data_IF_729435409309
#
_entry.id   IF_729435409309
#
_cell.length_a   1.000
_cell.length_b   1.000
_cell.length_c   1.000
_cell.angle_alpha   90.00
_cell.angle_beta   90.00
_cell.angle_gamma   90.00
#
_symmetry.space_group_name_H-M   'P 1'
#
loop_
_entity.id
_entity.type
_entity.pdbx_description
1 polymer ?
#
# COMPACT_ATOMS: atom_id res chain seq x y z
N UNK A 1 30.68 58.65 -25.19
CA UNK A 1 30.38 57.19 -25.12
C UNK A 1 31.63 56.51 -23.70
N UNK A 2 30.23 55.48 -23.49
CA UNK A 2 31.40 54.75 -22.71
C UNK A 2 31.15 54.96 -21.29
N UNK A 3 30.19 54.43 -19.97
CA UNK A 3 30.74 54.07 -18.71
C UNK A 3 30.01 52.61 -18.83
N UNK A 4 30.64 52.21 -18.04
CA UNK A 4 30.85 50.45 -17.70
C UNK A 4 29.97 50.43 -16.54
N UNK A 5 28.49 49.56 -16.88
CA UNK A 5 27.53 48.87 -15.79
C UNK A 5 27.89 47.86 -15.51
N UNK A 6 28.17 47.37 -14.20
CA UNK A 6 28.19 46.15 -13.39
C UNK A 6 26.53 45.48 -14.12
N UNK A 7 26.86 44.43 -14.08
CA UNK A 7 25.34 43.95 -14.48
C UNK A 7 25.33 42.72 -12.82
N UNK A 8 24.39 43.01 -12.37
CA UNK A 8 24.07 42.27 -11.13
C UNK A 8 22.97 41.37 -11.73
N UNK A 9 23.85 39.85 -11.34
CA UNK A 9 22.88 38.79 -11.85
C UNK A 9 21.77 38.29 -10.53
N UNK A 10 20.53 39.38 -10.54
CA UNK A 10 19.52 38.71 -9.86
C UNK A 10 19.02 37.42 -10.36
N UNK A 11 19.46 36.19 -9.83
CA UNK A 11 19.25 34.83 -10.01
C UNK A 11 17.07 34.92 -9.53
N UNK A 12 16.37 35.23 -10.85
CA UNK A 12 15.00 35.35 -10.39
C UNK A 12 14.41 33.27 -10.60
N UNK A 13 14.80 32.91 -9.72
CA UNK A 13 14.29 31.05 -9.33
C UNK A 13 12.76 30.81 -10.14
N UNK A 14 12.69 30.95 -11.15
CA UNK A 14 11.15 30.64 -11.78
C UNK A 14 10.91 29.26 -10.81
N UNK A 15 9.91 29.24 -9.91
CA UNK A 15 9.05 28.07 -9.60
C UNK A 15 8.55 27.76 -10.43
N UNK A 16 8.14 26.66 -11.26
CA UNK A 16 7.37 25.78 -12.21
C UNK A 16 6.78 25.50 -11.29
N UNK A 17 5.56 25.96 -11.10
CA UNK A 17 4.31 25.03 -10.31
C UNK A 17 3.46 24.50 -10.95
N UNK A 18 4.01 23.26 -11.70
CA UNK A 18 3.02 22.24 -11.80
C UNK A 18 2.26 21.58 -10.91
N UNK A 19 0.79 21.99 -11.29
CA UNK A 19 -0.20 21.43 -10.31
C UNK A 19 -0.57 19.76 -11.07
N UNK A 20 0.39 19.41 -10.33
CA UNK A 20 -0.05 17.36 -10.13
C UNK A 20 -1.04 17.29 -9.29
N UNK A 21 -2.25 17.58 -9.17
CA UNK A 21 -2.90 16.32 -8.48
C UNK A 21 -2.30 14.84 -7.86
N UNK A 22 -2.06 15.41 -6.38
CA UNK A 22 -1.43 14.09 -6.05
C UNK A 22 -2.21 13.53 -5.09
N UNK A 23 -2.49 12.23 -5.60
CA UNK A 23 -2.73 11.12 -4.72
C UNK A 23 -1.92 10.15 -4.61
N UNK A 24 -0.10 10.99 -3.91
CA UNK A 24 1.03 10.37 -3.66
C UNK A 24 1.39 11.00 -2.60
N UNK A 25 0.82 11.24 -1.41
CA UNK A 25 1.91 11.71 -0.13
C UNK A 25 3.51 10.56 -0.23
N UNK A 26 4.26 10.64 -0.96
CA UNK A 26 5.64 10.05 -1.45
C UNK A 26 5.78 11.19 0.24
N UNK A 27 6.22 10.18 1.53
CA UNK A 27 7.28 10.58 2.56
C UNK A 27 8.39 11.18 2.17
N UNK A 28 8.94 12.44 1.80
CA UNK A 28 10.16 12.81 1.37
C UNK A 28 11.10 12.74 2.86
N UNK A 29 11.49 11.06 2.66
CA UNK A 29 12.58 11.00 4.05
C UNK A 29 13.60 11.10 3.68
N UNK A 30 14.28 11.94 4.32
CA UNK A 30 16.01 12.63 4.15
C UNK A 30 16.77 11.20 4.92
N UNK A 31 18.38 11.55 4.74
CA UNK A 31 19.34 10.99 5.03
C UNK A 31 19.25 11.02 7.02
N UNK A 32 19.03 9.30 7.36
CA UNK A 32 18.98 9.65 8.58
C UNK A 32 20.10 9.48 9.33
N UNK A 33 20.24 10.53 10.24
CA UNK A 33 21.68 10.44 11.14
C UNK A 33 21.10 9.83 12.38
N UNK A 34 21.70 9.86 13.48
CA UNK A 34 21.83 9.14 14.88
C UNK A 34 20.90 10.25 15.74
N UNK A 35 19.16 10.28 15.81
CA UNK A 35 18.82 11.61 16.52
C UNK A 35 18.84 13.05 16.16
N UNK A 36 18.83 13.26 14.84
CA UNK A 36 18.77 14.44 14.33
C UNK A 36 17.91 15.72 14.53
N UNK A 37 16.74 14.88 15.52
CA UNK A 37 15.36 15.37 15.29
C UNK A 37 15.16 15.82 17.09
N UNK A 38 16.08 15.39 18.08
CA UNK A 38 16.25 15.75 19.22
C UNK A 38 14.90 14.87 19.91
N UNK A 39 13.98 13.36 19.64
CA UNK A 39 13.79 13.03 19.87
C UNK A 39 13.15 12.69 20.97
N UNK A 40 12.97 12.14 22.03
CA UNK A 40 13.15 11.71 22.93
C UNK A 40 12.86 10.34 23.34
N UNK A 41 14.01 8.98 23.08
CA UNK A 41 13.38 8.01 23.25
C UNK A 41 13.63 6.98 24.79
N UNK A 42 12.80 6.20 25.10
CA UNK A 42 13.35 5.20 26.12
C UNK A 42 13.96 4.15 25.33
N UNK A 43 14.89 3.34 26.11
CA UNK A 43 15.43 2.15 25.85
C UNK A 43 14.59 1.61 25.48
N UNK A 44 15.20 0.07 24.60
CA UNK A 44 14.32 -0.42 23.89
C UNK A 44 13.80 -1.49 24.80
N UNK A 45 12.84 -2.17 25.20
CA UNK A 45 12.54 -3.13 25.75
C UNK A 45 13.55 -4.47 25.56
N UNK A 46 13.78 -5.04 26.34
CA UNK A 46 14.35 -6.63 26.55
C UNK A 46 13.16 -7.31 25.54
N UNK A 47 13.90 -7.84 24.71
CA UNK A 47 12.64 -8.94 23.99
C UNK A 47 12.59 -10.17 24.83
N UNK A 48 10.84 -10.17 24.71
CA UNK A 48 10.54 -11.53 24.87
C UNK A 48 10.12 -12.14 24.14
N UNK A 49 10.89 -13.07 23.26
CA UNK A 49 10.36 -14.10 22.19
C UNK A 49 10.06 -15.22 22.81
N UNK A 50 8.63 -15.34 21.36
CA UNK A 50 8.21 -16.81 21.55
C UNK A 50 8.57 -17.51 20.43
N UNK A 51 9.03 -18.56 20.14
CA UNK A 51 9.27 -18.66 18.98
C UNK A 51 8.89 -19.98 18.26
N UNK A 52 8.77 -19.85 16.91
CA UNK A 52 8.12 -21.09 16.09
C UNK A 52 9.33 -21.81 15.36
N UNK A 53 9.52 -22.99 15.23
CA UNK A 53 10.47 -23.99 14.58
C UNK A 53 9.99 -24.87 13.92
N UNK A 54 9.98 -25.33 12.43
CA UNK A 54 10.24 -26.47 11.70
C UNK A 54 11.28 -27.27 10.89
N UNK A 55 12.43 -27.12 11.46
CA UNK A 55 13.84 -27.16 11.18
C UNK A 55 14.52 -26.78 9.81
N UNK A 56 13.28 -25.84 8.94
CA UNK A 56 13.63 -24.77 7.83
C UNK A 56 13.61 -23.69 7.73
N UNK A 57 12.62 -23.41 8.56
CA UNK A 57 12.47 -22.08 9.47
C UNK A 57 12.40 -21.79 10.62
N UNK A 58 13.01 -20.96 11.20
CA UNK A 58 13.04 -20.11 12.70
C UNK A 58 12.47 -19.10 12.81
N UNK A 59 11.02 -19.05 13.26
CA UNK A 59 10.64 -17.65 13.43
C UNK A 59 10.50 -17.25 15.33
N UNK A 60 10.73 -16.01 15.60
CA UNK A 60 10.05 -15.32 16.95
C UNK A 60 9.60 -14.03 16.76
N UNK A 61 8.03 -14.50 17.64
CA UNK A 61 7.36 -12.95 17.44
C UNK A 61 7.44 -12.27 18.92
N UNK A 62 7.68 -10.93 19.39
CA UNK A 62 8.31 -10.66 20.38
C UNK A 62 6.94 -10.05 21.23
N UNK A 63 6.60 -10.41 22.14
CA UNK A 63 5.66 -9.69 23.14
C UNK A 63 5.77 -8.37 23.80
N UNK A 64 7.26 -8.13 24.16
CA UNK A 64 7.63 -6.49 24.26
C UNK A 64 7.67 -5.62 22.99
N UNK A 65 6.58 -6.32 21.60
CA UNK A 65 7.20 -5.52 20.51
C UNK A 65 5.91 -6.28 19.75
N UNK A 66 5.18 -5.49 20.17
CA UNK A 66 3.35 -5.63 19.91
C UNK A 66 3.31 -7.04 19.09
N UNK A 67 4.08 -8.18 19.47
CA UNK A 67 3.96 -9.46 18.78
C UNK A 67 4.28 -9.31 17.41
N UNK A 68 4.90 -8.61 17.04
CA UNK A 68 5.69 -8.65 15.79
C UNK A 68 6.71 -9.10 15.35
N UNK A 69 7.15 -10.34 14.45
CA UNK A 69 7.89 -11.00 13.70
C UNK A 69 9.41 -9.90 13.97
N UNK A 70 10.02 -10.67 14.97
CA UNK A 70 11.29 -10.03 15.46
C UNK A 70 12.42 -10.58 15.22
N UNK A 71 12.07 -12.00 14.92
CA UNK A 71 13.34 -13.06 14.38
C UNK A 71 12.65 -14.05 13.36
N UNK A 72 14.14 -14.06 12.49
CA UNK A 72 13.16 -15.03 11.07
C UNK A 72 15.32 -15.59 10.58
N UNK A 73 15.05 -16.73 10.84
CA UNK A 73 16.25 -17.53 10.06
C UNK A 73 15.80 -18.77 8.91
N UNK A 74 16.73 -18.98 8.51
CA UNK A 74 16.81 -19.83 7.52
C UNK A 74 17.44 -21.22 8.49
N UNK A 75 16.54 -22.19 8.87
CA UNK A 75 17.14 -23.62 9.55
C UNK A 75 17.11 -23.07 11.09
N UNK A 76 17.37 -23.62 11.97
CA UNK A 76 17.06 -23.76 13.35
C UNK A 76 18.22 -22.88 14.05
N UNK A 77 19.28 -22.42 12.92
CA UNK A 77 20.55 -21.93 14.38
C UNK A 77 20.70 -21.01 13.10
N UNK A 78 20.38 -20.70 12.14
CA UNK A 78 20.32 -19.43 11.38
C UNK A 78 19.99 -18.51 11.88
N UNK A 79 21.27 -17.25 11.53
CA UNK A 79 21.62 -15.85 12.21
C UNK A 79 19.96 -14.77 11.70
N UNK A 80 19.31 -14.06 12.78
CA UNK A 80 18.32 -13.29 12.14
C UNK A 80 18.77 -12.67 11.08
N UNK A 81 17.65 -12.49 10.34
CA UNK A 81 17.10 -11.84 9.35
C UNK A 81 16.84 -10.52 9.62
N UNK A 82 15.88 -10.29 10.66
CA UNK A 82 14.91 -8.92 10.99
C UNK A 82 15.72 -8.27 11.93
N UNK A 83 15.52 -7.04 11.39
CA UNK A 83 16.07 -5.55 11.66
C UNK A 83 14.85 -4.74 12.74
N UNK A 84 15.82 -4.89 14.17
CA UNK A 84 15.16 -4.49 15.31
C UNK A 84 15.46 -3.21 15.87
N UNK A 85 16.37 -2.10 15.46
CA UNK A 85 16.92 -1.02 15.83
C UNK A 85 16.48 -0.25 16.30
N UNK A 86 15.02 0.30 16.06
CA UNK A 86 13.68 0.42 16.98
C UNK A 86 12.30 -0.12 16.51
N UNK A 87 11.56 0.27 17.31
CA UNK A 87 9.94 0.19 17.09
C UNK A 87 8.98 0.31 15.84
N UNK A 88 9.49 0.86 14.37
CA UNK A 88 9.18 0.84 13.68
C UNK A 88 10.02 0.08 12.69
N UNK A 89 10.98 -0.54 13.16
CA UNK A 89 11.39 -1.53 12.17
C UNK A 89 10.63 -2.63 11.84
N UNK A 90 11.44 -4.29 11.98
CA UNK A 90 10.23 -5.42 12.12
C UNK A 90 9.62 -5.76 10.89
N UNK A 91 9.11 -6.80 11.36
CA UNK A 91 8.13 -7.69 10.02
C UNK A 91 6.83 -7.42 10.57
N UNK A 92 5.80 -6.48 10.46
CA UNK A 92 4.56 -6.02 10.55
C UNK A 92 3.88 -5.53 10.02
N UNK A 93 2.22 -4.73 10.55
CA UNK A 93 1.49 -3.93 9.92
C UNK A 93 1.46 -2.61 10.35
N UNK A 94 1.71 -1.84 9.61
CA UNK A 94 1.29 -0.50 9.64
C UNK A 94 0.56 0.29 9.03
N UNK A 95 -0.79 0.87 9.64
CA UNK A 95 -1.84 1.57 8.81
C UNK A 95 -2.29 2.79 8.85
N UNK A 96 -2.53 3.61 7.35
CA UNK A 96 -2.62 4.93 7.55
C UNK A 96 -3.71 5.79 7.15
N UNK A 97 -4.48 6.81 7.36
CA UNK A 97 -5.45 7.14 7.54
C UNK A 97 -5.51 8.78 8.24
N UNK A 98 -6.65 9.76 7.44
CA UNK A 98 -6.53 10.84 7.57
C UNK A 98 -7.03 10.73 10.17
N UNK A 99 -6.90 12.00 10.44
CA UNK A 99 -6.98 13.31 10.56
C UNK A 99 -5.18 13.24 9.42
N UNK A 100 -4.89 14.22 8.73
CA UNK A 100 -3.46 14.46 8.93
C UNK A 100 -3.38 16.41 8.80
N UNK A 101 -2.91 16.66 9.49
CA UNK A 101 -2.25 15.72 11.10
C UNK A 101 -3.34 15.13 11.76
N UNK A 102 -2.44 14.11 12.69
CA UNK A 102 -3.66 13.22 13.57
C UNK A 102 -3.17 13.54 15.21
N UNK A 103 -3.94 14.84 15.99
CA UNK A 103 -3.51 14.63 16.95
C UNK A 103 -4.94 14.56 18.14
N UNK A 104 -4.65 13.86 18.95
CA UNK A 104 -5.84 13.43 20.24
C UNK A 104 -5.02 13.39 21.81
N UNK A 105 -6.24 13.36 22.47
CA UNK A 105 -5.93 13.14 24.02
C UNK A 105 -4.61 14.20 24.15
N UNK A 106 -4.59 15.47 23.98
CA UNK A 106 -3.76 16.68 24.14
C UNK A 106 -2.30 16.46 23.48
N UNK A 107 -1.98 15.65 22.49
CA UNK A 107 -0.88 14.70 21.67
C UNK A 107 -0.99 15.27 20.61
N UNK A 108 0.14 15.78 20.21
CA UNK A 108 0.29 16.35 18.57
C UNK A 108 1.77 15.37 18.16
N UNK A 109 1.79 14.63 16.84
CA UNK A 109 2.73 13.99 16.29
C UNK A 109 4.32 14.62 16.05
N UNK A 110 4.84 14.34 16.20
CA UNK A 110 6.41 15.14 16.27
C UNK A 110 6.63 15.34 14.69
N UNK A 111 7.87 16.64 14.53
CA UNK A 111 6.90 17.25 13.19
C UNK A 111 8.07 16.47 12.12
N UNK A 112 8.91 15.02 12.40
CA UNK A 112 9.16 14.77 10.97
C UNK A 112 8.19 13.72 10.55
N UNK A 113 7.40 13.08 11.19
CA UNK A 113 5.86 12.21 10.82
C UNK A 113 4.65 12.92 10.37
N UNK A 114 4.36 14.58 11.24
CA UNK A 114 3.44 15.08 11.35
C UNK A 114 2.25 14.80 9.70
N UNK A 115 2.88 14.82 8.61
CA UNK A 115 1.82 13.89 7.46
C UNK A 115 1.58 12.21 7.62
N UNK A 116 2.04 11.83 8.36
CA UNK A 116 1.53 10.57 8.59
C UNK A 116 -0.07 10.04 8.72
N UNK A 117 -0.32 11.23 9.76
CA UNK A 117 -1.89 10.72 9.90
C UNK A 117 -2.27 10.30 11.19
N UNK A 118 -3.39 9.27 11.01
CA UNK A 118 -3.50 8.20 11.94
C UNK A 118 -3.03 7.16 11.25
N UNK A 119 -1.66 6.79 11.85
CA UNK A 119 -0.76 5.68 11.82
C UNK A 119 -0.70 4.71 13.18
N UNK A 120 -1.89 3.78 13.24
CA UNK A 120 -1.48 2.36 13.98
C UNK A 120 -0.12 1.89 13.49
N UNK A 121 0.72 1.47 14.12
CA UNK A 121 2.41 0.26 13.95
C UNK A 121 2.16 -0.66 15.26
N UNK A 122 2.02 -1.72 14.61
CA UNK A 122 1.83 -3.08 15.29
C UNK A 122 3.56 -3.18 16.83
N UNK A 123 3.98 -2.56 16.97
CA UNK A 123 4.93 -2.92 17.23
C UNK A 123 5.58 -1.85 18.52
N UNK A 124 4.94 -0.53 18.48
CA UNK A 124 5.12 0.46 18.97
C UNK A 124 5.03 2.23 18.49
N UNK A 125 5.17 2.88 19.01
CA UNK A 125 5.53 4.34 18.87
C UNK A 125 7.23 4.93 18.56
N UNK A 126 7.56 6.04 18.09
CA UNK A 126 8.86 6.41 17.98
C UNK A 126 9.50 6.92 18.71
N UNK A 127 8.79 6.49 20.25
CA UNK A 127 9.68 7.23 21.53
C UNK A 127 9.97 6.15 22.44
N UNK A 128 9.72 4.88 21.45
CA UNK A 128 10.24 3.30 22.02
C UNK A 128 9.07 2.93 23.30
N UNK A 129 8.20 2.78 23.11
CA UNK A 129 6.94 2.74 24.32
C UNK A 129 5.93 1.35 23.52
N UNK A 130 6.16 0.13 24.09
CA UNK A 130 5.65 -1.08 23.05
C UNK A 130 4.44 -0.85 22.75
N UNK A 131 3.94 -1.53 21.74
CA UNK A 131 2.56 -1.80 21.84
C UNK A 131 2.36 -2.59 22.57
N UNK A 132 0.58 -2.80 23.13
CA UNK A 132 0.29 -3.99 24.27
C UNK A 132 -0.16 -5.41 23.42
N UNK A 133 0.96 -6.39 23.70
CA UNK A 133 -0.21 -7.31 23.52
C UNK A 133 -0.87 -7.90 24.45
N UNK A 134 -1.94 -8.06 24.22
CA UNK A 134 -3.20 -8.38 25.02
C UNK A 134 -4.02 -10.29 24.80
N UNK A 135 -3.76 -10.98 23.76
CA UNK A 135 -3.77 -12.22 23.94
C UNK A 135 -2.84 -12.98 23.33
N UNK A 136 -2.33 -14.05 23.18
CA UNK A 136 -1.52 -14.79 22.44
C UNK A 136 -1.93 -16.51 22.55
N UNK A 137 -1.67 -16.96 21.69
CA UNK A 137 -1.36 -18.66 21.57
C UNK A 137 -0.81 -19.24 20.99
N UNK A 138 0.63 -20.53 21.15
CA UNK A 138 1.27 -20.90 20.92
C UNK A 138 0.08 -22.06 20.47
N UNK A 139 0.27 -22.93 19.52
CA UNK A 139 -0.21 -24.63 18.72
C UNK A 139 1.30 -24.86 18.63
N UNK A 140 1.62 -26.17 19.82
CA UNK A 140 3.10 -26.95 18.47
C UNK A 140 3.95 -26.25 18.63
N UNK A 141 4.87 -25.94 18.07
CA UNK A 141 6.51 -25.32 17.42
C UNK A 141 5.85 -25.07 15.73
N UNK A 142 5.23 -24.56 15.17
CA UNK A 142 4.37 -24.01 13.64
C UNK A 142 3.88 -23.56 14.01
N UNK A 143 2.68 -22.88 14.76
CA UNK A 143 1.35 -22.05 15.14
C UNK A 143 1.41 -21.11 15.94
N UNK A 144 1.11 -19.88 15.35
CA UNK A 144 0.89 -19.27 16.45
C UNK A 144 0.05 -17.82 16.09
N UNK A 145 -0.86 -17.70 17.23
CA UNK A 145 -1.65 -16.37 17.14
C UNK A 145 -1.40 -15.62 17.97
N UNK A 146 -1.92 -14.11 17.58
CA UNK A 146 -1.32 -13.02 18.84
C UNK A 146 -2.55 -11.89 18.12
N UNK A 147 -2.80 -10.95 19.38
CA UNK A 147 -3.80 -9.81 19.67
C UNK A 147 -3.10 -8.53 20.27
N UNK A 148 -2.67 -7.71 19.24
CA UNK A 148 -2.26 -5.95 19.88
C UNK A 148 -3.20 -5.00 19.60
N UNK A 149 -3.25 -4.34 20.89
CA UNK A 149 -3.41 -2.88 20.39
C UNK A 149 -2.01 -2.21 20.13
N UNK A 150 -2.53 -1.37 18.74
CA UNK A 150 -1.14 -1.62 18.66
C UNK A 150 -1.21 0.28 18.90
N UNK A 151 0.43 1.25 19.01
CA UNK A 151 0.38 2.40 19.00
C UNK A 151 0.27 3.47 17.62
N UNK A 152 0.23 4.77 17.89
CA UNK A 152 -0.16 5.54 16.71
C UNK A 152 1.45 6.38 16.90
N UNK A 153 1.89 6.10 15.97
CA UNK A 153 3.48 5.51 15.61
C UNK A 153 4.10 7.31 15.97
N UNK A 154 3.46 8.27 15.48
CA UNK A 154 4.15 9.82 15.75
C UNK A 154 3.59 10.27 17.17
N UNK A 155 2.96 10.01 17.63
CA UNK A 155 2.77 10.48 19.66
C UNK A 155 3.48 9.46 20.31
N UNK A 156 3.08 10.25 21.81
CA UNK A 156 4.05 9.61 22.61
C UNK A 156 2.77 8.92 23.47
N UNK A 157 2.98 7.29 23.22
CA UNK A 157 2.66 6.42 24.01
C UNK A 157 1.12 5.88 24.07
N UNK A 158 0.27 6.85 22.32
CA UNK A 158 -0.91 7.02 22.06
C UNK A 158 -1.57 5.66 21.74
N UNK A 159 -2.27 4.78 22.46
CA UNK A 159 -3.23 3.23 21.82
C UNK A 159 -3.69 3.73 20.59
N UNK A 160 -4.28 2.91 19.73
CA UNK A 160 -4.87 3.41 18.58
C UNK A 160 -6.36 2.82 18.76
N UNK A 161 -6.89 3.57 18.28
CA UNK A 161 -8.64 2.98 18.68
C UNK A 161 -8.91 1.68 17.20
N UNK A 162 -8.14 0.78 17.62
CA UNK A 162 -7.87 -0.63 16.57
C UNK A 162 -7.29 -1.97 17.24
N UNK A 163 -7.92 -3.04 16.51
CA UNK A 163 -7.08 -4.24 17.58
C UNK A 163 -6.85 -4.80 16.22
N UNK A 164 -5.14 -5.54 16.04
CA UNK A 164 -4.93 -6.16 15.49
C UNK A 164 -4.16 -7.35 15.86
N UNK A 165 -4.84 -8.88 14.76
CA UNK A 165 -4.66 -9.75 15.23
C UNK A 165 -3.98 -10.41 14.01
N UNK A 166 -2.96 -10.96 14.52
CA UNK A 166 -2.22 -12.21 13.66
C UNK A 166 -2.09 -13.60 13.68
N UNK A 167 -2.34 -14.48 12.90
CA UNK A 167 -2.39 -15.75 12.94
C UNK A 167 -1.05 -16.32 11.91
N UNK A 168 -0.07 -16.88 12.38
CA UNK A 168 1.27 -17.49 11.98
C UNK A 168 1.64 -18.87 11.82
N UNK A 169 1.96 -18.92 10.72
CA UNK A 169 1.92 -20.60 10.88
C UNK A 169 3.40 -20.74 9.57
N UNK A 170 4.06 -21.72 10.37
CA UNK A 170 5.20 -22.44 9.34
C UNK A 170 4.63 -23.27 8.40
N UNK A 171 5.30 -23.19 7.22
CA UNK A 171 4.90 -23.98 5.74
C UNK A 171 6.05 -24.34 5.28
N UNK A 172 6.87 -25.70 5.34
CA UNK A 172 8.14 -26.24 4.62
C UNK A 172 9.27 -24.91 5.05
N UNK A 173 9.39 -24.07 4.01
CA UNK A 173 10.15 -22.59 3.87
C UNK A 173 9.98 -21.31 4.52
N UNK A 174 8.35 -21.61 4.49
CA UNK A 174 7.26 -20.32 4.33
C UNK A 174 6.53 -19.78 5.43
N UNK A 175 6.52 -19.00 5.69
CA UNK A 175 5.57 -18.45 6.62
C UNK A 175 4.61 -17.89 6.25
N UNK A 176 3.27 -18.48 6.98
CA UNK A 176 1.99 -17.75 5.79
C UNK A 176 1.32 -16.86 7.71
N UNK A 177 1.13 -16.21 6.91
CA UNK A 177 0.62 -14.89 8.16
C UNK A 177 -1.07 -14.74 7.54
N UNK A 178 -1.72 -14.50 8.35
CA UNK A 178 -3.60 -14.24 8.12
C UNK A 178 -3.34 -13.04 9.18
N UNK A 179 -3.93 -11.85 9.13
CA UNK A 179 -3.80 -10.79 9.53
C UNK A 179 -5.18 -10.12 9.24
N UNK A 180 -6.25 -9.59 10.63
CA UNK A 180 -7.04 -8.97 10.80
C UNK A 180 -6.69 -7.87 11.71
N UNK A 181 -7.33 -6.32 11.15
CA UNK A 181 -7.43 -5.32 12.16
C UNK A 181 -9.04 -4.81 12.18
N UNK A 182 -9.59 -4.80 13.39
CA UNK A 182 -10.81 -4.30 13.76
C UNK A 182 -10.72 -2.67 13.87
N UNK A 183 -11.08 -2.14 13.28
CA UNK A 183 -10.63 -0.65 13.73
C UNK A 183 -12.22 -0.39 14.32
N UNK A 184 -12.34 0.60 15.23
CA UNK A 184 -13.11 0.88 16.09
C UNK A 184 -12.91 2.74 16.66
N UNK A 185 -13.03 3.38 15.19
CA UNK A 185 -12.86 4.85 15.74
C UNK A 185 -13.77 5.71 16.24
N UNK A 186 -13.46 6.82 17.25
CA UNK A 186 -15.10 7.07 17.22
C UNK A 186 -15.37 8.66 16.39
N UNK A 187 -14.47 8.88 15.77
CA UNK A 187 -14.26 10.14 14.48
C UNK A 187 -15.34 9.01 13.19
N UNK A 188 -16.33 9.57 12.73
CA UNK A 188 -17.10 9.06 11.73
C UNK A 188 -16.61 9.27 10.64
N UNK A 189 -15.78 10.67 10.16
CA UNK A 189 -15.44 11.44 9.09
C UNK A 189 -14.90 10.08 7.87
N UNK A 190 -14.87 9.56 7.02
CA UNK A 190 -14.52 8.97 5.71
C UNK A 190 -13.52 9.63 5.00
N UNK A 191 -12.30 9.58 5.68
CA UNK A 191 -11.00 10.20 5.14
C UNK A 191 -10.92 9.11 3.36
N UNK A 192 -10.10 10.25 2.55
CA UNK A 192 -9.59 10.22 1.47
C UNK A 192 -8.45 8.07 1.99
N UNK A 193 -8.57 7.28 0.90
CA UNK A 193 -7.61 6.17 0.72
C UNK A 193 -6.24 6.44 1.18
N UNK A 194 -5.51 5.70 1.41
CA UNK A 194 -3.82 5.52 1.31
C UNK A 194 -3.35 4.61 1.75
N UNK A 195 -2.03 5.15 0.82
CA UNK A 195 -1.09 3.63 0.77
C UNK A 195 -0.67 2.85 2.17
N UNK A 196 -1.39 1.58 2.35
CA UNK A 196 -0.91 0.69 3.84
C UNK A 196 0.27 -0.06 3.80
N UNK A 197 0.98 -0.59 4.76
CA UNK A 197 1.77 -1.45 5.08
C UNK A 197 1.16 -2.85 5.06
N UNK A 198 0.87 -3.71 4.16
CA UNK A 198 0.21 -4.70 4.60
C UNK A 198 1.02 -5.88 4.01
N UNK A 199 2.27 -6.05 4.49
CA UNK A 199 2.85 -5.74 5.66
C UNK A 199 3.83 -5.04 5.38
N UNK A 200 5.00 -4.58 6.53
CA UNK A 200 6.06 -3.89 5.92
C UNK A 200 7.20 -5.24 6.26
N UNK A 201 8.31 -5.22 6.17
CA UNK A 201 9.71 -6.13 6.09
C UNK A 201 10.89 -5.54 5.94
N UNK A 202 11.51 -5.46 6.98
CA UNK A 202 12.48 -4.69 7.50
C UNK A 202 13.94 -5.73 7.74
N UNK A 203 14.35 -6.03 6.89
CA UNK A 203 15.93 -6.93 7.17
C UNK A 203 17.01 -6.06 7.52
N UNK A 204 18.47 -6.87 8.03
CA UNK A 204 19.31 -6.26 8.17
C UNK A 204 20.02 -5.51 7.08
N UNK A 205 21.37 -5.08 7.54
CA UNK A 205 21.79 -4.14 6.35
C UNK A 205 22.64 -5.21 5.01
N UNK A 206 23.10 -6.24 5.65
CA UNK A 206 23.59 -7.54 4.21
C UNK A 206 22.50 -7.48 3.13
N UNK A 207 21.39 -7.65 3.52
CA UNK A 207 19.77 -7.93 2.80
C UNK A 207 19.72 -7.03 1.56
N UNK A 208 21.09 -6.85 0.23
CA UNK A 208 21.76 -5.17 -0.27
C UNK A 208 20.71 -5.54 -1.67
N UNK A 209 20.36 -6.91 -2.19
CA UNK A 209 19.69 -7.46 -3.48
C UNK A 209 18.22 -7.20 -3.24
N UNK A 210 17.71 -6.16 -3.90
CA UNK A 210 16.34 -5.69 -4.45
C UNK A 210 15.63 -6.17 -5.41
N UNK A 211 14.96 -7.58 -5.72
CA UNK A 211 14.57 -8.42 -6.58
C UNK A 211 12.86 -8.29 -6.67
N UNK A 212 12.36 -8.01 -7.82
CA UNK A 212 11.00 -8.38 -7.94
C UNK A 212 11.12 -8.55 -9.82
N UNK A 213 9.90 -9.18 -10.04
CA UNK A 213 9.62 -9.18 -11.78
C UNK A 213 8.58 -8.01 -12.15
N UNK A 214 9.04 -7.52 -12.51
CA UNK A 214 8.19 -5.73 -13.46
C UNK A 214 7.98 -5.90 -15.01
N UNK A 215 8.39 -6.92 -15.59
CA UNK A 215 8.04 -7.20 -16.88
C UNK A 215 6.36 -7.48 -17.37
N UNK A 216 6.92 -7.32 -18.83
CA UNK A 216 5.34 -7.19 -19.12
C UNK A 216 4.36 -9.04 -19.85
N UNK A 217 5.24 -10.00 -19.36
CA UNK A 217 4.99 -10.82 -19.02
C UNK A 217 5.14 -11.97 -17.84
N UNK A 218 4.24 -12.00 -17.37
CA UNK A 218 4.53 -12.57 -15.80
C UNK A 218 4.31 -14.12 -15.87
N UNK A 219 4.82 -14.63 -14.80
CA UNK A 219 4.82 -16.22 -14.83
C UNK A 219 5.23 -16.96 -16.31
N UNK A 220 6.02 -16.26 -16.60
CA UNK A 220 6.95 -17.02 -18.32
C UNK A 220 8.20 -17.25 -18.01
N UNK A 221 8.68 -17.39 -16.69
CA UNK A 221 10.10 -17.31 -16.27
C UNK A 221 11.41 -16.20 -16.74
N UNK A 222 10.27 -15.15 -17.26
CA UNK A 222 11.29 -14.34 -17.99
C UNK A 222 11.97 -13.54 -16.85
N UNK A 223 13.03 -12.65 -17.96
CA UNK A 223 14.02 -12.23 -16.86
C UNK A 223 13.60 -11.41 -15.63
N UNK A 224 14.40 -11.66 -14.37
CA UNK A 224 13.76 -10.61 -13.50
C UNK A 224 14.19 -9.26 -12.60
N UNK A 225 14.19 -8.23 -12.42
CA UNK A 225 14.55 -7.29 -12.34
C UNK A 225 14.90 -7.41 -10.58
N UNK A 226 16.48 -6.96 -10.95
CA UNK A 226 17.15 -6.59 -9.70
C UNK A 226 17.88 -5.08 -9.50
N UNK A 227 17.57 -4.81 -8.38
CA UNK A 227 17.12 -3.23 -8.39
C UNK A 227 18.75 -2.56 -7.42
N UNK A 228 19.44 -1.44 -7.47
CA UNK A 228 20.30 -1.20 -6.28
C UNK A 228 19.76 -0.85 -5.21
N UNK A 229 20.10 -0.54 -3.80
CA UNK A 229 19.81 -0.18 -2.50
C UNK A 229 19.57 1.42 -2.96
N UNK A 230 18.72 1.15 -3.25
CA UNK A 230 17.93 2.79 -3.45
C UNK A 230 17.49 3.82 -1.71
N UNK A 231 18.04 4.39 -1.42
CA UNK A 231 17.83 5.28 -0.24
C UNK A 231 16.33 6.01 -0.28
N UNK A 232 16.10 5.91 -1.26
CA UNK A 232 14.55 6.42 -1.31
C UNK A 232 13.46 5.69 -1.58
N UNK A 233 12.11 5.83 -0.54
CA UNK A 233 11.47 4.29 -1.31
C UNK A 233 10.64 4.75 -2.62
N UNK A 234 10.55 3.84 -3.08
CA UNK A 234 10.68 3.52 -4.53
C UNK A 234 9.70 2.48 -4.75
N UNK A 235 8.59 2.87 -5.76
CA UNK A 235 7.45 1.81 -6.16
C UNK A 235 7.72 0.64 -7.36
N UNK A 236 7.27 -0.34 -6.80
CA UNK A 236 7.88 -1.52 -7.85
C UNK A 236 6.25 -1.72 -8.52
N UNK A 237 6.00 -2.28 -9.53
CA UNK A 237 5.21 -2.87 -10.34
C UNK A 237 5.02 -4.53 -10.83
N UNK A 238 4.80 -4.76 -9.29
CA UNK A 238 5.51 -5.96 -9.24
C UNK A 238 4.20 -7.25 -10.16
N UNK A 239 4.53 -8.01 -11.34
CA UNK A 239 3.46 -8.56 -12.04
C UNK A 239 3.45 -9.75 -11.53
N UNK A 240 4.66 -10.30 -10.75
CA UNK A 240 4.34 -11.79 -10.28
C UNK A 240 3.70 -11.71 -8.92
N UNK A 241 3.27 -10.79 -8.58
CA UNK A 241 3.40 -10.86 -6.88
C UNK A 241 3.66 -10.59 -5.42
N UNK A 242 5.29 -10.68 -6.08
CA UNK A 242 6.04 -10.77 -4.70
C UNK A 242 7.10 -9.82 -5.11
N UNK A 243 8.22 -9.75 -4.26
CA UNK A 243 9.23 -9.21 -4.02
C UNK A 243 10.50 -9.68 -3.24
N UNK A 244 11.72 -9.49 -3.33
CA UNK A 244 12.78 -10.36 -2.51
C UNK A 244 13.70 -9.14 -2.24
N UNK A 245 14.20 -9.13 -1.03
CA UNK A 245 15.29 -8.82 -0.42
C UNK A 245 16.50 -10.15 -0.01
N UNK A 246 17.56 -10.03 -0.76
CA UNK A 246 18.67 -11.34 -1.25
C UNK A 246 20.05 -10.96 -0.61
N UNK A 247 20.59 -11.85 0.10
CA UNK A 247 22.08 -10.81 0.59
C UNK A 247 23.18 -11.38 -0.75
N UNK A 248 24.23 -11.46 -0.83
CA UNK A 248 25.07 -11.52 -1.49
C UNK A 248 25.63 -13.21 -2.20
N UNK A 249 25.33 -13.73 -1.02
CA UNK A 249 25.10 -15.18 -1.49
C UNK A 249 23.92 -15.85 -2.44
N UNK A 250 22.68 -14.73 -2.37
CA UNK A 250 21.45 -15.16 -3.24
C UNK A 250 20.47 -15.69 -1.88
N UNK A 251 20.34 -15.53 -0.59
CA UNK A 251 19.35 -16.17 -0.06
C UNK A 251 19.25 -14.58 1.04
N UNK A 252 17.83 -15.10 0.89
CA UNK A 252 16.99 -13.92 2.05
C UNK A 252 15.47 -14.77 2.09
N UNK A 253 14.71 -13.44 1.85
CA UNK A 253 13.19 -13.27 2.01
C UNK A 253 12.38 -13.08 0.63
N UNK A 254 11.61 -13.71 0.32
CA UNK A 254 10.41 -12.99 -0.42
C UNK A 254 9.36 -13.11 0.00
N UNK A 255 8.44 -11.54 -0.45
CA UNK A 255 7.05 -11.25 0.36
C UNK A 255 6.30 -11.52 -0.89
N UNK A 256 5.52 -12.40 -0.64
CA UNK A 256 4.23 -12.68 -1.71
C UNK A 256 2.91 -11.86 -1.07
N UNK A 257 2.12 -11.81 -1.94
CA UNK A 257 0.53 -11.24 -1.51
C UNK A 257 -0.17 -11.83 -2.75
N UNK A 258 -1.19 -12.24 -2.93
CA UNK A 258 -1.43 -12.48 -3.86
C UNK A 258 -2.22 -11.44 -3.85
N UNK A 259 -3.12 -11.12 -5.87
CA UNK A 259 -3.44 -9.96 -6.46
C UNK A 259 -3.18 -8.77 -5.76
N UNK A 260 -1.73 -8.80 -5.39
CA UNK A 260 -0.99 -7.13 -4.72
C UNK A 260 -0.15 -7.23 -5.96
N UNK A 261 -0.28 -5.67 -6.58
CA UNK A 261 0.88 -5.60 -7.74
C UNK A 261 1.92 -4.15 -7.04
N UNK A 262 1.34 -4.10 -5.71
CA UNK A 262 2.16 -2.35 -5.49
C UNK A 262 3.24 -3.24 -4.65
N UNK A 263 4.36 -2.62 -4.66
CA UNK A 263 5.63 -2.85 -3.41
C UNK A 263 6.19 -1.65 -3.54
N UNK A 264 6.94 -1.57 -2.73
CA UNK A 264 7.69 -0.29 -1.79
C UNK A 264 8.96 -1.10 -1.90
N UNK A 265 10.18 -0.27 -1.97
CA UNK A 265 11.24 -0.78 -1.47
C UNK A 265 12.37 0.29 -1.29
N UNK A 266 12.96 0.24 -0.25
CA UNK A 266 14.39 0.92 -0.15
C UNK A 266 15.31 0.49 0.80
N UNK A 267 16.42 1.65 1.24
CA UNK A 267 17.37 0.96 1.88
C UNK A 267 17.73 1.93 2.67
N UNK A 268 17.90 1.86 3.72
CA UNK A 268 18.28 3.09 5.47
C UNK A 268 19.83 2.90 5.66
N UNK A 269 20.74 3.51 6.16
CA UNK A 269 21.72 3.53 6.49
C UNK A 269 22.86 3.02 4.96
N UNK A 270 23.94 2.16 5.59
CA UNK A 270 25.35 1.72 4.37
C UNK A 270 24.65 0.42 4.11
N UNK A 271 24.69 0.48 2.96
CA UNK A 271 24.23 -0.92 1.89
C UNK A 271 26.09 -2.27 2.59
N UNK A 272 25.47 -3.16 2.86
CA UNK A 272 25.62 -4.47 3.23
C UNK A 272 26.29 -4.75 4.59
N UNK A 273 26.30 -3.78 5.12
CA UNK A 273 26.66 -3.73 6.88
C UNK A 273 25.37 -3.29 7.95
N UNK A 274 25.73 -3.76 8.83
CA UNK A 274 24.96 -3.81 10.20
C UNK A 274 24.25 -5.38 10.52
N UNK A 275 23.76 -5.19 11.44
CA UNK A 275 23.31 -6.58 12.42
C UNK A 275 21.83 -5.82 13.27
N UNK A 276 21.16 -6.86 13.99
CA UNK A 276 20.09 -6.67 13.82
C UNK A 276 19.44 -5.38 14.83
N UNK A 277 20.54 -4.37 15.64
CA UNK A 277 19.80 -3.22 16.10
C UNK A 277 20.30 -2.22 15.66
N UNK A 278 21.40 -2.32 14.51
CA UNK A 278 21.97 -1.22 13.66
C UNK A 278 20.94 -0.59 12.53
N UNK A 279 21.07 0.96 12.26
CA UNK A 279 20.47 1.73 11.76
C UNK A 279 20.18 1.41 9.60
N UNK A 280 21.22 0.54 10.00
CA UNK A 280 21.26 -0.10 8.52
C UNK A 280 20.41 -1.71 8.13
N UNK A 281 19.39 -0.91 7.10
CA UNK A 281 18.37 -1.66 6.50
C UNK A 281 17.58 -1.81 5.48
N UNK A 282 17.72 -2.75 4.98
CA UNK A 282 16.99 -3.01 3.92
C UNK A 282 15.15 -2.88 4.18
N UNK A 283 14.48 -2.57 3.05
CA UNK A 283 12.95 -2.50 3.60
C UNK A 283 12.39 -2.77 1.83
N UNK A 284 11.13 -3.72 2.26
CA UNK A 284 10.25 -3.90 1.02
C UNK A 284 8.70 -3.90 1.70
N UNK A 285 7.42 -3.39 0.96
CA UNK A 285 6.32 -3.61 1.64
C UNK A 285 5.43 -4.20 1.17
N UNK A 286 4.53 -4.57 1.08
CA UNK A 286 3.37 -4.65 0.14
C UNK A 286 2.37 -3.66 0.42
N UNK A 287 1.89 -2.68 -0.71
CA UNK A 287 1.32 -1.62 -0.41
C UNK A 287 -0.22 -1.52 -1.44
N UNK A 288 -1.55 -2.20 -0.54
CA UNK A 288 -2.25 -2.19 -1.13
C UNK A 288 -3.50 -0.14 -0.75
N UNK A 289 -3.85 0.63 -1.38
CA UNK A 289 -4.09 1.88 -1.46
C UNK A 289 -5.96 1.56 -0.76
N UNK A 290 -5.93 1.92 0.18
CA UNK A 290 -7.51 1.39 1.64
C UNK A 290 -7.86 2.77 1.45
N UNK A 291 -9.48 2.46 1.38
CA UNK A 291 -10.27 3.37 2.54
C UNK A 291 -10.48 2.63 3.74
N UNK A 292 -9.71 3.23 4.56
CA UNK A 292 -10.15 2.72 6.28
C UNK A 292 -11.59 3.58 6.83
N UNK A 293 -12.41 3.10 7.26
CA UNK A 293 -13.76 3.53 7.16
C UNK A 293 -13.50 3.28 8.94
N UNK A 294 -13.84 3.75 9.51
CA UNK A 294 -13.89 4.19 11.45
C UNK A 294 -14.40 2.79 12.06
N UNK A 295 -15.22 1.99 11.84
CA UNK A 295 -15.54 0.30 12.20
C UNK A 295 -15.72 -0.44 11.34
N UNK A 296 -14.53 -0.09 10.44
CA UNK A 296 -14.07 -1.74 9.45
C UNK A 296 -13.24 -2.68 9.88
N UNK A 297 -13.76 -3.64 9.55
CA UNK A 297 -12.65 -4.91 9.52
C UNK A 297 -11.41 -5.23 8.52
N UNK A 298 -10.68 -4.76 8.57
CA UNK A 298 -9.67 -5.16 7.27
C UNK A 298 -8.36 -6.44 7.85
N UNK A 299 -8.81 -7.32 6.61
CA UNK A 299 -7.81 -8.62 6.08
C UNK A 299 -7.14 -8.13 5.71
N UNK A 300 -5.86 -9.08 5.38
CA UNK A 300 -5.27 -9.77 4.49
C UNK A 300 -4.31 -10.79 4.66
N UNK A 301 -3.42 -11.53 3.80
CA UNK A 301 -3.16 -12.29 4.34
C UNK A 301 -1.49 -12.20 3.32
N UNK A 302 -0.47 -12.78 3.33
CA UNK A 302 0.75 -12.76 2.74
C UNK A 302 1.69 -13.91 3.90
N UNK A 303 3.30 -14.38 2.15
CA UNK A 303 3.68 -15.41 2.41
C UNK A 303 4.83 -14.30 2.68
N UNK A 304 6.09 -15.22 3.14
CA UNK A 304 7.19 -14.91 3.57
C UNK A 304 8.58 -16.07 2.84
N UNK A 305 8.45 -15.81 2.42
CA UNK A 305 9.69 -17.35 1.44
C UNK A 305 11.29 -16.98 1.69
N UNK A 306 11.52 -18.17 2.70
CA UNK A 306 12.88 -18.28 2.96
C UNK A 306 13.38 -18.97 2.15
N UNK A 307 14.94 -18.48 1.71
CA UNK A 307 15.72 -19.11 0.67
C UNK A 307 16.12 -18.45 -0.02
N UNK A 308 16.21 -19.33 -1.89
CA UNK A 308 16.71 -19.04 -2.66
C UNK A 308 15.97 -17.85 -3.99
N UNK A 309 16.47 -17.18 -4.48
CA UNK A 309 15.77 -16.41 -6.04
C UNK A 309 14.77 -17.27 -6.56
N UNK A 310 15.32 -18.74 -6.92
CA UNK A 310 14.31 -19.35 -7.17
C UNK A 310 13.04 -20.64 -6.20
N UNK A 311 13.89 -20.02 -4.79
CA UNK A 311 12.85 -21.04 -4.25
C UNK A 311 11.49 -19.86 -3.98
N UNK A 312 11.86 -18.69 -4.13
CA UNK A 312 10.68 -17.55 -4.09
C UNK A 312 9.94 -17.37 -4.98
N UNK A 313 10.56 -17.79 -6.03
CA UNK A 313 9.70 -17.31 -7.88
C UNK A 313 9.19 -18.74 -7.93
N UNK A 314 9.20 -19.81 -7.65
CA UNK A 314 8.41 -20.83 -7.56
C UNK A 314 7.53 -21.09 -6.68
N UNK A 315 7.58 -20.81 -5.46
CA UNK A 315 6.28 -20.64 -4.70
C UNK A 315 5.51 -19.43 -5.41
N UNK A 316 5.32 -18.47 -5.54
CA UNK A 316 4.60 -17.68 -6.52
C UNK A 316 4.30 -18.30 -7.61
N UNK A 317 5.26 -19.24 -8.31
CA UNK A 317 4.55 -20.20 -9.81
C UNK A 317 3.33 -20.84 -9.53
N UNK A 318 3.74 -21.79 -7.99
CA UNK A 318 2.62 -22.71 -7.58
C UNK A 318 1.05 -21.86 -7.24
N UNK A 319 1.48 -20.49 -7.21
CA UNK A 319 -0.21 -19.94 -6.40
C UNK A 319 -0.96 -19.77 -7.85
N UNK A 320 -2.34 -19.94 -6.97
CA UNK A 320 -3.27 -19.18 -8.41
C UNK A 320 -3.19 -17.88 -9.01
N UNK A 321 -3.28 -17.70 -10.23
CA UNK A 321 -2.81 -17.21 -11.30
C UNK A 321 -3.86 -15.62 -10.88
N UNK A 322 -3.32 -14.35 -11.07
CA UNK A 322 -3.83 -13.25 -10.78
C UNK A 322 -5.17 -13.32 -12.32
N UNK A 323 -6.46 -12.67 -11.84
CA UNK A 323 -7.56 -12.20 -12.93
C UNK A 323 -6.43 -11.57 -13.55
N UNK A 324 -6.78 -12.10 -15.06
CA UNK A 324 -6.18 -10.99 -15.92
C UNK A 324 -7.59 -10.05 -16.44
N UNK A 325 -8.62 -10.28 -16.22
CA UNK A 325 -9.77 -9.32 -16.56
C UNK A 325 -10.44 -8.81 -15.95
N UNK A 326 -11.04 -8.15 -15.71
CA UNK A 326 -11.99 -7.24 -14.82
C UNK A 326 -13.17 -8.00 -14.03
N UNK A 327 -13.68 -8.49 -13.05
CA UNK A 327 -15.18 -8.76 -12.49
C UNK A 327 -15.37 -8.54 -11.60
N UNK A 328 -15.13 -7.51 -10.79
CA UNK A 328 -15.23 -6.54 -9.56
C UNK A 328 -16.79 -6.51 -8.88
N UNK A 329 -17.01 -7.17 -8.15
CA UNK A 329 -18.84 -7.23 -7.69
C UNK A 329 -18.48 -6.25 -6.43
N UNK A 330 -19.77 -5.55 -6.29
CA UNK A 330 -19.64 -4.57 -4.93
C UNK A 330 -20.89 -5.16 -4.30
N UNK A 331 -20.98 -6.69 -3.63
CA UNK A 331 -21.64 -7.29 -2.80
C UNK A 331 -20.63 -7.46 -1.56
N UNK A 332 -20.69 -6.18 -0.19
CA UNK A 332 -20.43 -6.42 1.16
C UNK A 332 -19.20 -6.50 1.14
N UNK A 333 -18.63 -5.31 0.30
CA UNK A 333 -16.91 -4.66 -0.38
C UNK A 333 -17.02 -4.07 -0.94
N UNK A 334 -16.14 -3.12 -0.91
CA UNK A 334 -15.18 -2.15 -2.08
C UNK A 334 -14.93 -2.55 -3.17
N UNK A 335 -14.40 -4.26 -2.79
CA UNK A 335 -13.09 -4.57 -4.08
C UNK A 335 -11.73 -3.93 -3.82
N UNK A 336 -11.63 -3.29 -2.91
CA UNK A 336 -10.50 -2.06 -3.01
C UNK A 336 -10.44 -1.10 -3.50
N UNK A 337 -11.59 -0.33 -4.80
CA UNK A 337 -11.72 0.59 -4.87
C UNK A 337 -12.33 1.19 -3.76
N UNK A 338 -11.06 3.28 -4.52
CA UNK A 338 -11.52 3.95 -3.69
C UNK A 338 -11.35 5.62 -4.25
N UNK A 339 -11.17 6.55 -3.59
CA UNK A 339 -11.76 7.70 -3.93
C UNK A 339 -10.78 8.80 -3.80
N UNK A 340 -10.89 10.20 -5.58
CA UNK A 340 -10.42 10.88 -5.16
C UNK A 340 -11.13 12.35 -5.06
N UNK A 341 -11.30 13.52 -4.17
CA UNK A 341 -12.25 14.33 -3.91
C UNK A 341 -13.83 13.76 -4.07
N UNK A 342 -13.84 12.50 -3.79
CA UNK A 342 -15.67 12.25 -3.56
C UNK A 342 -15.00 11.26 -2.45
N UNK A 343 -16.54 10.45 -2.16
CA UNK A 343 -16.68 9.59 -0.86
C UNK A 343 -17.84 8.81 -1.85
N UNK A 344 -18.18 7.02 -0.86
CA UNK A 344 -19.13 6.61 -1.31
C UNK A 344 -20.03 6.37 0.43
N UNK A 345 -20.98 5.77 1.17
CA UNK A 345 -21.90 6.17 1.88
C UNK A 345 -20.96 5.29 3.50
N UNK A 346 -19.70 4.98 2.83
CA UNK A 346 -19.19 4.06 4.42
C UNK A 346 -19.07 3.02 4.30
N UNK A 347 -18.78 2.20 5.93
CA UNK A 347 -18.47 1.02 5.57
C UNK A 347 -19.91 0.64 6.56
N UNK A 348 -20.59 -0.29 6.54
CA UNK A 348 -20.89 -1.95 5.89
C UNK A 348 -20.96 -1.54 4.07
N UNK A 349 -20.23 -1.87 3.26
CA UNK A 349 -20.79 -1.85 1.73
C UNK A 349 -22.29 -3.04 1.89
N UNK A 350 -23.16 -2.55 0.94
CA UNK A 350 -24.27 -3.09 0.93
C UNK A 350 -23.94 -3.88 -0.41
N UNK A 351 -24.97 -4.14 -1.40
CA UNK A 351 -24.98 -4.76 -2.64
C UNK A 351 -24.55 -3.91 -3.50
N UNK A 352 -23.83 -2.77 -3.43
CA UNK A 352 -23.67 -1.85 -4.26
C UNK A 352 -22.83 -0.68 -3.72
N UNK A 353 -21.20 -0.10 -4.41
CA UNK A 353 -20.92 1.06 -4.14
C UNK A 353 -22.08 2.45 -4.68
N UNK A 354 -22.51 2.60 -3.52
CA UNK A 354 -23.35 4.50 -3.77
C UNK A 354 -22.08 5.18 -3.42
N UNK A 355 -21.86 5.83 -4.66
CA UNK A 355 -20.65 7.08 -4.18
C UNK A 355 -21.26 8.60 -4.76
N UNK A 356 -21.04 9.93 -4.50
CA UNK A 356 -21.23 10.41 -4.94
C UNK A 356 -20.41 11.05 -5.92
N UNK A 357 -21.23 11.37 -6.78
CA UNK A 357 -20.82 11.71 -8.46
C UNK A 357 -20.83 13.02 -8.68
N UNK A 358 -19.89 14.00 -7.20
CA UNK A 358 -19.63 15.49 -7.58
C UNK A 358 -18.25 15.65 -6.22
N UNK A 359 -17.34 16.34 -7.01
CA UNK A 359 -16.21 16.63 -5.82
C UNK A 359 -16.96 17.42 -4.46
N UNK A 360 -15.79 16.85 -3.46
CA UNK A 360 -15.93 17.24 -2.07
C UNK A 360 -15.35 18.21 -1.66
N UNK A 361 -14.24 18.88 -2.31
CA UNK A 361 -14.09 19.76 -2.23
C UNK A 361 -14.07 20.70 -4.12
N UNK A 362 -15.25 21.60 -4.13
CA UNK A 362 -14.84 22.48 -5.43
C UNK A 362 -14.22 23.39 -5.71
N UNK A 363 -12.78 23.61 -5.11
CA UNK A 363 -12.01 24.01 -5.63
C UNK A 363 -10.70 23.00 -6.13
N UNK A 364 -10.93 21.96 -6.48
CA UNK A 364 -9.91 21.04 -7.26
C UNK A 364 -10.71 21.19 -8.43
N UNK A 365 -9.97 20.76 -9.51
CA UNK A 365 -10.53 20.40 -11.14
C UNK A 365 -11.65 19.26 -11.05
N UNK A 366 -11.67 18.41 -10.49
CA UNK A 366 -12.26 16.91 -10.68
C UNK A 366 -12.32 15.84 -9.31
N UNK A 367 -13.22 14.70 -9.54
CA UNK A 367 -13.08 14.06 -8.50
C UNK A 367 -12.97 12.43 -9.41
N UNK A 368 -12.10 11.32 -8.64
CA UNK A 368 -12.16 9.98 -9.42
C UNK A 368 -12.50 9.13 -8.60
N UNK A 369 -12.99 7.53 -9.23
CA UNK A 369 -13.74 6.84 -8.71
C UNK A 369 -12.79 5.37 -9.46
N UNK A 370 -11.52 5.10 -8.46
CA UNK A 370 -10.57 4.64 -9.00
C UNK A 370 -10.15 2.63 -8.78
N UNK A 371 -10.06 2.30 -9.43
CA UNK A 371 -9.40 0.82 -8.91
C UNK A 371 -8.16 0.41 -8.12
N UNK A 372 -8.27 -0.51 -7.46
CA UNK A 372 -7.23 -1.34 -7.55
C UNK A 372 -6.43 -1.26 -8.35
N UNK A 373 -3.97 -1.65 -8.45
CA UNK A 373 -3.76 -2.39 -9.16
C UNK A 373 -4.22 -3.75 -9.90
N UNK A 374 -3.98 -3.86 -11.54
CA UNK A 374 -3.94 -4.73 -11.75
C UNK A 374 -2.80 -4.98 -12.55
N UNK A 375 -3.28 -6.36 -13.82
CA UNK A 375 -2.48 -6.27 -14.23
C UNK A 375 -3.69 -7.20 -15.40
N UNK A 376 -4.21 -6.58 -16.51
CA UNK A 376 -4.96 -7.00 -17.97
C UNK A 376 -4.01 -6.66 -18.90
N UNK A 377 -3.92 -7.60 -19.95
CA UNK A 377 -3.78 -7.41 -21.21
C UNK A 377 -4.64 -6.57 -22.06
N UNK A 378 -4.23 -5.71 -22.76
CA UNK A 378 -5.42 -5.06 -23.38
C UNK A 378 -6.15 -5.44 -24.68
N UNK A 379 -5.74 -6.37 -24.89
CA UNK A 379 -6.36 -7.60 -26.34
C UNK A 379 -7.30 -8.39 -25.94
N UNK A 380 -7.20 -8.83 -24.19
CA UNK A 380 -8.13 -9.39 -23.37
C UNK A 380 -9.58 -8.56 -22.47
N UNK A 381 -9.51 -7.66 -22.99
CA UNK A 381 -10.58 -6.87 -22.25
C UNK A 381 -10.99 -6.07 -23.46
N UNK A 382 -11.03 -6.34 -24.44
CA UNK A 382 -11.91 -5.76 -25.63
C UNK A 382 -13.53 -4.29 -25.70
N UNK A 383 -13.85 -5.30 -24.59
CA UNK A 383 -15.20 -4.66 -23.77
C UNK A 383 -14.94 -4.36 -22.45
N UNK A 384 -15.36 -3.21 -21.88
CA UNK A 384 -15.87 -3.48 -19.84
C UNK A 384 -17.26 -2.96 -20.39
N UNK A 385 -17.81 -3.50 -18.94
CA UNK A 385 -19.37 -3.47 -18.71
C UNK A 385 -19.29 -3.34 -17.38
N UNK A 386 -20.15 -1.92 -16.95
CA UNK A 386 -20.59 -0.93 -16.24
C UNK A 386 -21.81 -1.10 -15.74
N UNK A 387 -22.57 -2.06 -14.84
CA UNK A 387 -23.74 -2.50 -14.36
C UNK A 387 -23.67 -1.00 -13.22
N UNK A 388 -24.44 0.23 -13.45
CA UNK A 388 -24.82 0.92 -12.74
C UNK A 388 -25.88 2.27 -13.25
N UNK A 389 -26.44 2.75 -11.97
CA UNK A 389 -27.04 3.57 -12.14
C UNK A 389 -26.58 5.28 -11.65
N UNK A 390 -26.91 5.86 -12.54
CA UNK A 390 -26.29 7.39 -12.70
C UNK A 390 -27.58 8.36 -12.48
N UNK A 391 -27.49 9.03 -11.60
CA UNK A 391 -28.14 10.32 -10.89
C UNK A 391 -27.80 11.54 -10.99
N UNK A 392 -27.57 12.30 -12.12
CA UNK A 392 -27.23 13.45 -12.67
C UNK A 392 -27.48 14.07 -13.62
N UNK A 393 -27.07 15.37 -13.64
CA UNK A 393 -27.39 16.35 -15.37
C UNK A 393 -26.55 15.95 -16.32
N UNK A 394 -25.63 14.72 -15.82
CA UNK A 394 -24.60 14.88 -16.85
C UNK A 394 -25.49 13.73 -17.97
N UNK A 395 -24.85 14.08 -19.25
CA UNK A 395 -24.87 12.92 -20.34
C UNK A 395 -23.95 11.89 -20.66
N UNK A 396 -22.61 12.44 -19.72
CA UNK A 396 -21.60 11.81 -20.43
C UNK A 396 -21.09 11.25 -18.92
N UNK A 397 -19.91 10.40 -19.00
CA UNK A 397 -19.15 9.68 -18.29
C UNK A 397 -17.53 9.39 -18.38
N UNK A 398 -16.65 9.66 -17.91
CA UNK A 398 -15.27 9.23 -18.72
C UNK A 398 -14.76 8.31 -17.58
N UNK A 399 -14.49 6.96 -18.58
CA UNK A 399 -13.20 6.14 -18.32
C UNK A 399 -11.97 6.73 -18.26
N UNK A 400 -11.05 6.44 -17.40
CA UNK A 400 -9.52 6.94 -17.50
C UNK A 400 -8.77 5.38 -17.08
N UNK A 401 -7.41 5.34 -17.24
CA UNK A 401 -6.88 4.30 -17.49
C UNK A 401 -5.57 4.78 -17.34
N UNK A 402 -4.77 4.00 -16.84
CA UNK A 402 -3.17 3.85 -16.75
C UNK A 402 -1.97 2.54 -17.33
N UNK A 403 -1.20 2.71 -17.85
CA UNK A 403 -0.03 1.83 -18.56
C UNK A 403 0.75 1.64 -17.25
N UNK A 404 1.30 0.86 -17.17
CA UNK A 404 2.49 0.80 -16.63
C UNK A 404 3.69 2.20 -16.86
N UNK A 405 4.43 2.45 -15.50
CA UNK A 405 5.22 3.42 -15.94
C UNK A 405 4.67 4.85 -15.92
N UNK A 406 3.23 5.30 -15.95
CA UNK A 406 2.34 6.23 -15.36
C UNK A 406 1.99 6.21 -14.09
N UNK A 407 2.97 7.88 -13.64
CA UNK A 407 2.72 7.93 -12.30
C UNK A 407 1.34 8.50 -11.99
N UNK A 408 0.56 8.70 -12.39
CA UNK A 408 -0.81 8.86 -12.18
C UNK A 408 -2.24 9.25 -13.45
N UNK A 409 -3.30 9.34 -12.99
CA UNK A 409 -4.14 9.23 -14.24
C UNK A 409 -3.79 10.09 -15.08
N UNK A 410 -3.48 10.22 -16.25
CA UNK A 410 -2.65 11.06 -17.34
C UNK A 410 -4.61 11.58 -18.09
N UNK A 411 -4.83 13.00 -17.95
CA UNK A 411 -5.71 13.94 -18.56
C UNK A 411 -5.24 13.79 -20.32
N UNK A 412 -5.12 12.65 -20.80
CA UNK A 412 -4.63 12.59 -22.11
C UNK A 412 -5.45 11.52 -22.86
N UNK A 413 -5.97 12.26 -24.42
CA UNK A 413 -6.74 12.05 -25.66
C UNK A 413 -6.82 9.78 -25.41
N UNK A 414 -5.32 9.76 -25.02
CA UNK A 414 -4.70 8.40 -24.64
C UNK A 414 -5.10 7.30 -23.76
N UNK A 415 -5.29 8.48 -22.75
CA UNK A 415 -5.98 7.51 -21.54
C UNK A 415 -7.40 7.12 -21.01
N UNK A 416 -7.97 8.01 -21.87
CA UNK A 416 -9.22 8.52 -21.41
C UNK A 416 -10.48 8.32 -22.45
N UNK A 417 -11.70 7.79 -22.31
CA UNK A 417 -12.87 7.11 -23.05
C UNK A 417 -14.16 8.15 -22.33
N UNK A 418 -14.27 8.85 -23.33
CA UNK A 418 -16.01 9.64 -22.59
C UNK A 418 -17.08 8.44 -23.17
N UNK A 419 -18.12 8.35 -22.45
CA UNK A 419 -18.86 7.16 -23.27
C UNK A 419 -20.09 7.81 -22.70
N UNK A 420 -21.89 7.49 -23.36
CA UNK A 420 -22.69 7.96 -22.72
C UNK A 420 -23.13 7.20 -21.82
N UNK A 421 -23.81 7.87 -21.26
CA UNK A 421 -24.89 7.66 -19.22
C UNK A 421 -26.12 8.69 -19.60
N UNK A 422 -27.30 7.95 -18.53
CA UNK A 422 -28.52 8.27 -18.53
C UNK A 422 -28.98 8.57 -17.05
N UNK A 423 -28.80 9.65 -16.74
CA UNK A 423 -28.79 10.37 -14.74
C UNK A 423 -30.28 10.15 -14.40
N UNK A 424 -31.28 9.49 -14.88
CA UNK A 424 -32.29 9.15 -14.45
C UNK A 424 -32.29 8.34 -12.85
N UNK A 425 -31.23 7.81 -12.15
CA UNK A 425 -31.30 7.15 -11.02
C UNK A 425 -31.44 5.34 -11.62
N UNK A 426 -31.95 4.92 -12.58
CA UNK A 426 -31.52 3.51 -13.39
C UNK A 426 -30.82 2.89 -13.47
N UNK A 427 -30.66 1.33 -12.96
CA UNK A 427 -29.77 0.65 -13.64
C UNK A 427 -29.96 0.93 -14.97
N UNK A 428 -28.81 0.53 -15.31
CA UNK A 428 -27.72 -0.04 -16.98
C UNK A 428 -26.82 -0.75 -16.51
N UNK A 429 -26.26 -1.61 -17.82
CA UNK A 429 -25.72 -2.19 -18.38
C UNK A 429 -24.95 -0.72 -19.20
N UNK A 430 -23.73 -0.19 -18.90
CA UNK A 430 -23.00 0.46 -20.00
C UNK A 430 -21.96 -0.31 -20.87
N UNK A 431 -21.93 -0.38 -22.10
CA UNK A 431 -21.15 -1.26 -22.75
C UNK A 431 -19.98 -0.51 -23.26
N UNK A 432 -18.87 -0.11 -22.88
CA UNK A 432 -17.87 0.54 -23.19
C UNK A 432 -16.82 0.13 -24.47
N UNK A 433 -16.66 0.03 -25.51
CA UNK A 433 -16.21 -0.57 -26.69
C UNK A 433 -14.40 0.19 -26.01
N UNK A 434 -13.25 -1.05 -26.18
CA UNK A 434 -11.95 -0.41 -25.99
C UNK A 434 -10.80 -0.90 -26.95
N UNK A 435 -11.33 -1.74 -27.92
CA UNK A 435 -10.70 -2.84 -29.11
C UNK A 435 -10.41 -1.11 -30.04
N UNK A 436 -8.94 -1.41 -30.46
CA UNK A 436 -8.65 -0.41 -31.15
C UNK A 436 -8.96 1.23 -30.76
N UNK A 437 -9.27 1.50 -29.60
CA UNK A 437 -8.86 3.01 -28.80
C UNK A 437 -7.49 2.96 -28.96
N UNK A 438 -7.11 4.57 -29.07
CA UNK A 438 -5.49 4.49 -29.37
C UNK A 438 -5.08 4.95 -27.48
N UNK A 439 -4.17 3.93 -27.41
CA UNK A 439 -3.78 3.90 -25.76
C UNK A 439 -4.54 2.96 -25.27
N UNK A 440 -5.24 2.30 -24.76
CA UNK A 440 -5.56 0.82 -24.87
C UNK A 440 -5.22 -0.33 -25.19
N UNK A 441 -3.84 -0.30 -25.08
CA UNK A 441 -2.98 -1.18 -25.74
C UNK A 441 -2.00 -2.22 -24.60
N UNK A 442 -1.18 -3.14 -24.65
CA UNK A 442 -0.22 -3.70 -24.41
C UNK A 442 -0.97 -4.17 -22.95
N UNK A 443 -0.70 -3.51 -21.47
CA UNK A 443 -0.94 -3.79 -20.41
C UNK A 443 -2.18 -2.31 -19.86
N UNK A 444 -2.48 -3.01 -19.16
CA UNK A 444 -3.12 -1.73 -18.07
C UNK A 444 -3.53 -2.19 -17.07
N UNK A 445 -3.00 -1.22 -15.97
CA UNK A 445 -2.48 -1.62 -14.47
C UNK A 445 -3.61 -0.76 -14.22
N UNK A 446 -5.00 0.31 -13.91
CA UNK A 446 -5.41 0.59 -13.27
C UNK A 446 -6.61 1.54 -14.34
N UNK A 447 -7.58 1.52 -13.66
CA UNK A 447 -8.87 2.21 -14.73
C UNK A 447 -9.21 3.17 -12.94
N UNK A 448 -10.08 4.03 -13.72
CA UNK A 448 -10.82 5.05 -12.53
C UNK A 448 -12.10 5.61 -13.66
N UNK A 449 -12.94 5.92 -13.11
CA UNK A 449 -14.20 6.58 -13.36
C UNK A 449 -14.33 8.12 -12.67
N UNK A 450 -15.15 9.03 -13.77
CA UNK A 450 -14.49 10.39 -13.57
C UNK A 450 -15.54 11.50 -14.41
N UNK A 451 -16.32 12.75 -13.76
CA UNK A 451 -16.63 13.56 -14.68
C UNK A 451 -16.06 13.79 -16.11
N UNK A 452 -16.78 13.68 -16.97
CA UNK A 452 -16.81 14.29 -18.24
C UNK A 452 -16.35 16.15 -17.89
N UNK A 453 -15.07 16.30 -18.63
CA UNK A 453 -15.11 17.75 -18.67
C UNK A 453 -16.14 18.10 -19.38
N UNK A 454 -16.58 19.77 -18.54
CA UNK A 454 -18.27 20.59 -19.04
C UNK A 454 -19.41 19.89 -18.77
N UNK A 455 -19.38 18.69 -18.47
CA UNK A 455 -20.52 18.54 -18.32
C UNK A 455 -21.71 19.14 -17.10
N UNK A 456 -22.77 18.99 -16.96
CA UNK A 456 -23.24 19.58 -15.84
C UNK A 456 -23.01 19.07 -14.56
N UNK A 457 -23.34 19.72 -13.35
CA UNK A 457 -22.88 18.91 -12.26
C UNK A 457 -24.00 19.31 -11.26
N UNK A 458 -24.36 18.55 -10.10
CA UNK A 458 -25.04 19.22 -9.10
C UNK A 458 -24.46 17.88 -7.98
N UNK A 459 -24.34 19.02 -6.49
CA UNK A 459 -23.98 18.40 -5.48
C UNK A 459 -24.00 17.36 -4.73
N UNK A 460 -25.57 17.40 -5.37
CA UNK A 460 -26.36 15.92 -4.69
C UNK A 460 -26.63 14.49 -5.35
N UNK A 461 -26.22 14.70 -6.89
CA UNK A 461 -25.74 13.69 -7.80
C UNK A 461 -24.78 12.64 -7.30
N UNK A 462 -24.97 10.83 -7.77
CA UNK A 462 -24.72 10.06 -7.35
C UNK A 462 -24.53 9.20 -8.40
N UNK A 463 -23.93 7.79 -8.24
CA UNK A 463 -23.91 7.02 -9.33
C UNK A 463 -23.66 5.68 -7.92
N UNK A 464 -24.68 4.36 -8.47
CA UNK A 464 -24.84 3.26 -7.48
C UNK A 464 -24.48 2.68 -8.71
N UNK A 465 -23.34 1.83 -7.98
CA UNK A 465 -22.36 0.25 -8.69
C UNK A 465 -22.72 -0.86 -8.29
N UNK A 466 -23.00 -1.51 -9.09
CA UNK A 466 -23.17 -2.93 -9.00
C UNK A 466 -21.90 -3.88 -8.85
N UNK A 467 -21.23 -3.77 -10.48
CA UNK A 467 -20.72 -4.89 -10.99
C UNK A 467 -19.71 -3.81 -12.25
N UNK A 468 -18.68 -3.97 -12.32
CA UNK A 468 -17.71 -3.39 -13.05
C UNK A 468 -17.07 -4.14 -13.66
N UNK A 469 -16.97 -4.97 -14.76
CA UNK A 469 -16.47 -6.03 -15.52
C UNK A 469 -16.06 -6.83 -16.77
N UNK A 470 -15.20 -7.92 -17.53
CA UNK A 470 -15.31 -7.73 -19.03
C UNK A 470 -16.59 -7.87 -19.75
N UNK A 471 -17.10 -7.26 -20.86
CA UNK A 471 -18.26 -7.28 -21.61
C UNK A 471 -17.89 -8.70 -22.58
N UNK A 472 -19.01 -9.82 -21.93
CA UNK A 472 -19.63 -10.35 -23.04
C UNK A 472 -19.72 -10.32 -24.28
#
# INVERSE_FOLDING_TARGET
MGRMGRLIIVGIWVISICFGCGSDVRPKLRRYEENPDGIQKNPLPEPKRLFLDNGKVRLGIDLNAGGAITYLAEGTSGVNMVNNADLGRQLQTSLYSGPVPYSVNGKDPVAKWIGLGWNPVQTGDVHNNPAQVISHQQTGNTQLYVKTIPNIWPLLAEPADCVMEHWIELRDNTVHVRSRTTINRADTTQYEARTQEAPCVYLNGPYTRIITYTGLNPFTNDVVNEFKPDHGITDRYATENWAALLNASGRGVGLYRANEFRFITAYFGAPGVGTEYDVSSSYMAAVPFEVLDHNRVYEFEYDLIIGSLDDIRQFAYRQTRPATVPDFRFSGSRARWFYYNTRDTGWPVGNELNVRWARTDTTKASFQIKSPAVYWKATDVPVLEIEAAFSTPATTARLSWRQPGDVDFLALPTRTLDFPITGDGVYRTYRISLAGKPGWQDIINQIGLEPTPGQPARSTATVRIRRIGLGR
#
